data_IF_691808147815
#
_entry.id   IF_691808147815
#
_cell.length_a   1.000
_cell.length_b   1.000
_cell.length_c   1.000
_cell.angle_alpha   90.00
_cell.angle_beta   90.00
_cell.angle_gamma   90.00
#
_symmetry.space_group_name_H-M   'P 1'
#
loop_
_entity.id
_entity.type
_entity.pdbx_description
1 polymer ?
#
# COMPACT_ATOMS: atom_id res chain seq x y z
N UNK A 1 -5.17 -7.98 -21.59
CA UNK A 1 -5.11 -7.05 -20.92
C UNK A 1 -3.90 -6.02 -21.84
N UNK A 2 -4.84 -4.94 -22.14
CA UNK A 2 -4.26 -3.62 -22.39
C UNK A 2 -3.27 -3.00 -21.76
N UNK A 3 -1.93 -3.41 -21.79
CA UNK A 3 -1.09 -2.31 -21.36
C UNK A 3 -1.06 -0.79 -21.36
N UNK A 4 -1.42 -0.05 -21.15
CA UNK A 4 -1.66 1.38 -21.18
C UNK A 4 -0.41 1.91 -20.62
N UNK A 5 0.33 2.95 -21.13
CA UNK A 5 1.48 3.27 -21.05
C UNK A 5 1.08 5.13 -21.48
N UNK A 6 2.06 5.95 -20.73
CA UNK A 6 1.77 7.24 -20.19
C UNK A 6 2.64 7.48 -20.42
N UNK A 7 2.83 9.10 -21.24
CA UNK A 7 4.24 10.06 -21.67
C UNK A 7 3.61 10.93 -21.38
N UNK A 8 4.68 11.98 -21.15
CA UNK A 8 5.05 13.39 -20.59
C UNK A 8 4.82 14.12 -21.84
N UNK A 9 3.58 15.22 -22.10
CA UNK A 9 3.39 15.88 -23.00
C UNK A 9 3.81 17.56 -22.63
N UNK A 10 4.97 18.15 -23.27
CA UNK A 10 5.19 19.55 -22.59
C UNK A 10 5.02 20.51 -24.24
N UNK A 11 4.17 21.38 -23.56
CA UNK A 11 4.09 22.52 -24.68
C UNK A 11 4.20 23.65 -24.57
N UNK A 12 4.81 24.64 -24.78
CA UNK A 12 5.21 26.18 -24.26
C UNK A 12 4.12 27.19 -25.28
N UNK A 13 2.97 27.29 -24.53
CA UNK A 13 1.88 28.71 -25.24
C UNK A 13 2.57 30.16 -25.29
N UNK A 14 3.51 30.39 -25.15
CA UNK A 14 4.19 31.58 -24.99
C UNK A 14 5.32 31.01 -26.43
N UNK A 15 5.71 30.05 -26.98
CA UNK A 15 6.29 29.96 -28.27
C UNK A 15 6.02 29.19 -29.38
N UNK A 16 4.70 29.76 -29.74
CA UNK A 16 4.25 28.95 -30.90
C UNK A 16 5.24 28.21 -31.88
N UNK A 17 6.28 28.47 -32.32
CA UNK A 17 6.92 27.70 -33.43
C UNK A 17 7.92 27.28 -32.78
N UNK A 18 7.40 26.19 -31.21
CA UNK A 18 8.45 25.60 -30.79
C UNK A 18 7.44 23.98 -30.81
N UNK A 19 7.72 23.44 -31.23
CA UNK A 19 7.48 21.81 -31.22
C UNK A 19 7.43 21.12 -29.60
N UNK A 20 5.75 20.13 -29.89
CA UNK A 20 5.33 19.76 -29.14
C UNK A 20 6.29 18.36 -28.38
N UNK A 21 7.05 18.40 -27.23
CA UNK A 21 8.03 17.48 -27.14
C UNK A 21 7.49 16.56 -26.24
N UNK A 22 7.85 15.25 -26.24
CA UNK A 22 7.01 13.95 -25.71
C UNK A 22 8.16 13.19 -24.80
N UNK A 23 8.23 12.84 -24.00
CA UNK A 23 8.98 11.31 -23.14
C UNK A 23 8.38 10.78 -23.86
N UNK A 24 10.07 9.26 -23.66
CA UNK A 24 9.78 7.89 -23.79
C UNK A 24 8.03 7.95 -22.90
N UNK A 25 7.29 6.56 -23.56
CA UNK A 25 6.50 5.60 -22.94
C UNK A 25 6.94 5.41 -21.83
N UNK A 26 6.23 5.18 -20.81
CA UNK A 26 6.36 4.75 -19.68
C UNK A 26 5.12 3.63 -19.19
N UNK A 27 5.16 3.05 -18.23
CA UNK A 27 4.27 2.05 -17.26
C UNK A 27 3.88 2.07 -16.25
N UNK A 28 2.75 2.54 -15.83
CA UNK A 28 2.32 2.94 -14.90
C UNK A 28 1.83 1.71 -13.77
N UNK A 29 2.71 1.57 -12.94
CA UNK A 29 2.34 -0.02 -12.46
C UNK A 29 1.74 0.83 -10.54
N UNK A 30 0.67 0.52 -10.09
CA UNK A 30 -0.01 1.20 -8.81
C UNK A 30 0.32 -0.20 -8.26
N UNK A 31 1.24 -0.36 -7.33
CA UNK A 31 1.57 -1.72 -6.67
C UNK A 31 1.04 -0.64 -5.22
N UNK A 32 0.47 -2.25 -4.21
CA UNK A 32 -0.42 -1.64 -2.88
C UNK A 32 0.83 -1.37 -2.07
N UNK A 33 0.58 -1.07 -0.95
CA UNK A 33 1.29 -0.72 -0.22
C UNK A 33 0.12 0.06 1.39
N UNK A 34 -0.27 -0.70 1.89
CA UNK A 34 -1.03 -0.32 2.59
C UNK A 34 -1.11 0.40 3.73
N UNK A 35 -0.17 0.32 4.56
CA UNK A 35 0.42 1.21 5.33
C UNK A 35 1.44 2.26 4.65
N UNK A 36 1.83 2.07 4.19
CA UNK A 36 3.00 3.14 3.27
C UNK A 36 4.42 3.40 3.96
N UNK A 37 4.54 2.17 4.22
CA UNK A 37 6.45 2.12 4.43
C UNK A 37 7.11 1.98 3.73
N UNK A 38 6.78 1.63 2.29
CA UNK A 38 7.30 1.76 1.53
C UNK A 38 7.87 0.23 0.83
N UNK A 39 7.59 -1.01 1.59
CA UNK A 39 7.99 -2.18 1.46
C UNK A 39 6.27 -2.17 0.57
N UNK A 40 6.23 -3.33 -0.42
CA UNK A 40 4.96 -3.52 -1.15
C UNK A 40 3.94 -4.75 -0.47
N UNK A 41 2.12 -4.69 -0.47
CA UNK A 41 2.18 -5.92 0.29
C UNK A 41 1.93 -7.54 -0.53
N UNK A 42 3.04 -7.56 -1.61
CA UNK A 42 3.05 -9.26 -1.89
C UNK A 42 4.55 -9.14 -1.65
N UNK A 43 5.33 -8.38 -1.03
CA UNK A 43 7.23 -8.46 -0.37
C UNK A 43 6.63 -8.42 1.09
N UNK A 44 5.77 -7.37 1.73
CA UNK A 44 5.53 -7.34 3.16
C UNK A 44 5.50 -8.20 3.68
N UNK A 45 5.28 -8.71 4.93
CA UNK A 45 5.23 -9.37 5.99
C UNK A 45 4.18 -9.45 7.26
N UNK A 46 3.70 -7.98 7.19
CA UNK A 46 2.98 -7.24 8.27
C UNK A 46 2.39 -5.94 6.88
N UNK A 47 1.38 -6.67 6.36
CA UNK A 47 0.96 -5.58 5.37
C UNK A 47 -0.09 -4.32 5.81
N UNK A 48 -0.49 -4.11 7.40
CA UNK A 48 -0.71 -2.98 8.03
C UNK A 48 -0.08 -2.33 8.74
N UNK A 49 0.92 -3.19 9.23
CA UNK A 49 2.74 -2.67 10.23
C UNK A 49 1.40 -2.90 11.82
N UNK A 50 0.58 -3.35 12.10
CA UNK A 50 -0.26 -3.55 13.27
C UNK A 50 0.98 -4.20 14.38
N UNK A 51 1.52 -4.98 14.06
CA UNK A 51 2.88 -5.74 14.88
C UNK A 51 2.26 -7.27 15.00
N UNK A 52 1.15 -7.81 14.08
CA UNK A 52 0.59 -9.40 13.61
C UNK A 52 1.00 -9.41 12.72
N UNK A 53 1.95 -10.94 12.22
CA UNK A 53 2.13 -11.09 10.79
C UNK A 53 0.69 -11.48 9.80
N UNK A 54 0.68 -11.19 8.35
CA UNK A 54 0.19 -11.64 7.78
C UNK A 54 -0.72 -12.75 7.46
N UNK A 55 0.41 -13.84 8.14
CA UNK A 55 -0.10 -14.99 7.87
C UNK A 55 -0.62 -15.54 9.79
N UNK A 56 -0.77 -15.08 10.54
CA UNK A 56 -1.51 -15.04 11.68
C UNK A 56 -3.02 -14.53 11.48
N UNK A 57 -2.86 -13.71 10.74
CA UNK A 57 -4.42 -12.56 10.80
C UNK A 57 -5.80 -13.56 9.42
N UNK A 58 -5.05 -13.35 8.32
CA UNK A 58 -4.94 -14.28 6.92
C UNK A 58 -6.25 -13.45 6.45
N UNK A 59 -6.26 -14.31 4.98
CA UNK A 59 -6.96 -13.33 4.04
C UNK A 59 -8.38 -12.65 4.58
N UNK A 60 -9.14 -13.15 5.45
CA UNK A 60 -10.12 -13.05 6.26
C UNK A 60 -10.97 -11.93 6.11
N UNK A 61 -12.13 -11.61 6.71
CA UNK A 61 -12.67 -10.64 6.13
C UNK A 61 -14.10 -11.27 7.37
N UNK A 62 -13.60 -10.28 9.01
CA UNK A 62 -14.35 -10.79 10.00
C UNK A 62 -15.68 -9.82 10.19
N UNK A 63 -15.31 -8.38 10.08
CA UNK A 63 -16.21 -7.61 10.35
C UNK A 63 -17.09 -7.45 8.84
N UNK A 64 -16.63 -7.75 7.71
CA UNK A 64 -17.70 -7.96 6.44
C UNK A 64 -17.80 -6.25 5.68
N UNK A 65 -16.57 -5.69 6.08
CA UNK A 65 -16.47 -4.47 5.89
C UNK A 65 -15.89 -4.10 4.14
N UNK A 66 -15.16 -5.42 3.48
CA UNK A 66 -14.71 -5.72 2.33
C UNK A 66 -13.14 -5.38 2.60
N UNK A 67 -12.23 -4.79 3.78
CA UNK A 67 -11.12 -4.75 4.04
C UNK A 67 -11.06 -6.33 4.82
N UNK A 68 -9.53 -7.04 3.74
CA UNK A 68 -8.92 -8.04 4.66
C UNK A 68 -8.85 -7.70 6.30
N UNK A 69 -8.56 -9.22 6.53
CA UNK A 69 -8.14 -8.90 7.91
C UNK A 69 -6.35 -8.17 8.19
N UNK A 70 -5.33 -8.90 7.03
CA UNK A 70 -4.67 -8.43 7.46
C UNK A 70 -3.90 -7.10 6.57
N UNK A 71 -4.99 -6.24 6.52
CA UNK A 71 -4.94 -5.47 5.94
C UNK A 71 -5.72 -4.34 6.91
N UNK A 72 -6.73 -4.79 7.94
CA UNK A 72 -7.55 -3.87 8.50
C UNK A 72 -6.70 -3.94 10.46
N UNK A 73 -7.06 -2.83 10.91
CA UNK A 73 -6.38 -2.78 12.32
C UNK A 73 -7.15 -3.12 13.29
N UNK A 74 -8.49 -3.61 12.75
CA UNK A 74 -9.55 -3.46 14.14
C UNK A 74 -10.25 -4.95 12.99
N UNK A 75 -9.92 -5.79 13.07
CA UNK A 75 -10.48 -6.97 12.02
C UNK A 75 -12.04 -7.63 12.18
N UNK A 76 -12.50 -7.55 13.17
CA UNK A 76 -13.88 -7.75 14.37
C UNK A 76 -14.39 -6.36 14.30
N UNK A 77 -14.28 -5.39 14.09
CA UNK A 77 -14.58 -3.99 13.99
C UNK A 77 -15.65 -3.45 15.19
N UNK A 78 -14.87 -4.12 16.79
CA UNK A 78 -15.49 -4.02 17.60
C UNK A 78 -14.73 -2.31 18.51
N UNK A 79 -13.72 -1.95 18.15
CA UNK A 79 -12.91 -0.75 18.80
C UNK A 79 -11.97 -1.24 19.47
N UNK A 80 -11.23 -2.05 19.42
CA UNK A 80 -9.74 -2.56 19.74
C UNK A 80 -9.42 -2.96 18.77
N UNK A 81 -8.11 -2.85 18.64
CA UNK A 81 -6.86 -3.10 17.76
C UNK A 81 -6.47 -4.47 17.76
N UNK A 82 -6.56 -5.45 16.81
CA UNK A 82 -6.24 -6.30 16.91
C UNK A 82 -4.89 -7.04 17.36
N UNK A 83 -3.42 -5.82 17.62
CA UNK A 83 -2.03 -6.04 17.98
C UNK A 83 -2.63 -6.00 19.96
N UNK A 84 -3.49 -5.45 20.22
CA UNK A 84 -3.83 -4.96 22.00
C UNK A 84 -4.99 -6.71 22.28
N UNK A 85 -5.61 -7.59 21.57
CA UNK A 85 -6.38 -8.64 21.26
C UNK A 85 -5.44 -9.51 21.59
N UNK A 86 -4.84 -9.41 20.53
CA UNK A 86 -3.50 -10.58 21.05
C UNK A 86 -2.62 -10.64 21.84
N UNK A 87 -2.69 -9.35 22.93
CA UNK A 87 -2.00 -9.04 24.04
C UNK A 87 -0.70 -8.56 23.86
N UNK A 88 -0.20 -7.78 23.22
CA UNK A 88 0.99 -7.44 22.03
C UNK A 88 0.56 -5.53 22.76
N UNK A 89 1.94 -5.17 22.44
CA UNK A 89 2.40 -4.04 22.85
C UNK A 89 2.82 -3.03 21.64
N UNK A 90 2.04 -2.21 20.85
CA UNK A 90 2.68 -1.39 19.89
C UNK A 90 3.44 -0.33 20.15
N UNK A 91 4.91 -0.90 20.45
CA UNK A 91 6.04 -0.26 20.92
C UNK A 91 7.26 -0.36 20.02
N UNK A 92 7.13 -0.76 18.88
CA UNK A 92 8.09 -1.57 18.25
C UNK A 92 8.33 -0.55 17.64
N UNK A 93 9.44 0.58 17.01
CA UNK A 93 9.99 0.89 16.26
C UNK A 93 10.56 -0.11 15.46
N UNK A 94 10.00 -0.05 14.27
CA UNK A 94 10.51 -1.30 13.13
C UNK A 94 12.06 -0.41 13.28
N UNK A 95 13.30 -1.24 13.63
CA UNK A 95 14.87 -0.98 13.62
C UNK A 95 15.31 -1.44 12.33
N UNK A 96 14.75 -2.46 11.45
CA UNK A 96 15.24 -3.45 10.26
C UNK A 96 14.37 -2.86 8.68
N UNK A 97 12.87 -1.85 9.31
CA UNK A 97 12.48 -1.85 8.19
C UNK A 97 11.86 -2.99 7.27
N UNK A 98 11.69 -4.06 8.34
CA UNK A 98 10.55 -5.29 7.70
C UNK A 98 9.75 -5.37 7.75
N UNK A 99 8.91 -4.07 8.71
CA UNK A 99 7.47 -4.19 9.08
C UNK A 99 7.15 -4.73 9.92
N UNK A 100 8.24 -4.81 11.48
CA UNK A 100 7.63 -5.41 12.51
C UNK A 100 8.06 -4.58 13.19
#
# INVERSE_FOLDING_TARGET
MDEWRYRLRITNPGYVCHDTTFSPPARLDVESDWDNDGVLNYIDLDDDNDGILDTDEGDGDLDGDGIRNKLDLDSDGDGCFDVKEAGFTDNILDETGDGI
#
